data_IF_576259180615
#
_entry.id   IF_576259180615
#
_cell.length_a   1.000
_cell.length_b   1.000
_cell.length_c   1.000
_cell.angle_alpha   90.00
_cell.angle_beta   90.00
_cell.angle_gamma   90.00
#
_symmetry.space_group_name_H-M   'P 1'
#
loop_
_entity.id
_entity.type
_entity.pdbx_description
1 polymer ?
#
# COMPACT_ATOMS: atom_id res chain seq x y z
N UNK A 1 -21.80 2.16 25.49
CA UNK A 1 -22.59 3.77 25.85
C UNK A 1 -23.34 3.62 24.20
N UNK A 2 -23.75 4.62 23.62
CA UNK A 2 -23.89 4.82 22.11
C UNK A 2 -23.47 4.94 21.00
N UNK A 3 -23.64 4.37 19.83
CA UNK A 3 -22.21 4.72 18.52
C UNK A 3 -22.61 6.65 18.27
N UNK A 4 -21.10 6.69 18.60
CA UNK A 4 -21.02 8.11 18.17
C UNK A 4 -21.54 8.40 16.72
N UNK A 5 -21.26 7.21 15.77
CA UNK A 5 -20.82 7.61 14.29
C UNK A 5 -22.44 7.93 13.62
N UNK A 6 -23.73 6.79 14.36
CA UNK A 6 -24.82 6.71 13.68
C UNK A 6 -25.89 7.14 14.95
N UNK A 7 -25.47 6.95 16.06
CA UNK A 7 -26.80 7.28 17.65
C UNK A 7 -27.85 6.20 17.58
N UNK A 8 -27.88 5.15 16.47
CA UNK A 8 -29.22 4.63 16.52
C UNK A 8 -29.35 3.36 17.37
N UNK A 9 -27.89 2.82 17.42
CA UNK A 9 -27.76 1.83 19.04
C UNK A 9 -26.87 1.60 19.37
N UNK A 10 -26.82 0.84 20.85
CA UNK A 10 -25.37 0.73 21.60
C UNK A 10 -24.18 0.06 21.18
N UNK A 11 -22.83 0.50 21.57
CA UNK A 11 -21.84 -0.35 21.06
C UNK A 11 -22.25 -1.77 21.85
N UNK A 12 -21.87 -2.64 21.07
CA UNK A 12 -21.45 -4.54 21.70
C UNK A 12 -19.83 -4.85 22.20
N UNK A 13 -19.37 -5.39 22.77
CA UNK A 13 -18.24 -5.51 23.03
C UNK A 13 -18.24 -7.07 22.50
N UNK A 14 -17.23 -7.20 21.51
CA UNK A 14 -17.01 -8.25 20.30
C UNK A 14 -15.77 -8.83 20.01
N UNK A 15 -15.49 -9.90 19.66
CA UNK A 15 -14.88 -10.61 19.15
C UNK A 15 -14.86 -11.11 17.59
N UNK A 16 -14.50 -10.19 16.29
CA UNK A 16 -15.02 -10.98 14.94
C UNK A 16 -13.81 -10.60 13.93
N UNK A 17 -14.20 -11.56 12.92
CA UNK A 17 -13.72 -11.05 11.55
C UNK A 17 -13.63 -9.79 11.00
N UNK A 18 -13.10 -9.07 10.75
CA UNK A 18 -13.25 -7.54 9.92
C UNK A 18 -12.95 -7.45 8.42
N UNK A 19 -13.67 -7.38 7.29
CA UNK A 19 -13.58 -7.03 5.92
C UNK A 19 -13.01 -6.10 5.51
N UNK A 20 -11.25 -5.86 4.79
CA UNK A 20 -10.21 -4.65 5.04
C UNK A 20 -10.37 -4.60 3.30
N UNK A 21 -10.68 -3.80 2.55
CA UNK A 21 -10.57 -3.80 1.53
C UNK A 21 -9.72 -2.52 1.04
N UNK A 22 -8.55 -2.32 0.05
CA UNK A 22 -7.75 -2.12 -0.45
C UNK A 22 -7.15 -1.96 -2.14
N UNK A 23 -7.88 -1.17 -2.66
CA UNK A 23 -7.71 -1.19 -4.78
C UNK A 23 -8.31 -2.43 -5.15
N UNK A 24 -9.49 -2.36 -4.72
CA UNK A 24 -10.63 -3.46 -5.15
C UNK A 24 -9.41 -4.66 -4.76
N UNK A 25 -8.92 -5.11 -3.87
CA UNK A 25 -8.22 -6.18 -3.55
C UNK A 25 -8.97 -6.36 -1.78
N UNK A 26 -9.04 -7.34 -1.44
CA UNK A 26 -9.51 -7.52 -0.03
C UNK A 26 -9.17 -9.27 0.65
N UNK A 27 -9.57 -7.99 2.25
CA UNK A 27 -8.72 -9.37 2.68
C UNK A 27 -9.15 -9.12 4.13
N UNK A 28 -9.37 -10.40 5.04
CA UNK A 28 -9.83 -10.48 6.21
C UNK A 28 -8.79 -10.02 7.42
N UNK A 29 -9.11 -9.18 8.11
CA UNK A 29 -8.67 -9.00 9.20
C UNK A 29 -8.92 -10.09 10.74
N UNK A 30 -8.44 -10.80 11.10
CA UNK A 30 -8.45 -12.23 11.91
C UNK A 30 -8.97 -11.46 13.58
N UNK A 31 -10.07 -11.71 13.89
CA UNK A 31 -10.23 -11.81 15.60
C UNK A 31 -10.30 -10.25 16.02
N UNK A 32 -10.41 -9.46 15.01
CA UNK A 32 -10.77 -7.94 15.85
C UNK A 32 -11.54 -8.01 17.28
N UNK A 33 -11.01 -7.46 18.35
CA UNK A 33 -11.88 -7.38 19.72
C UNK A 33 -11.92 -5.52 19.97
N UNK A 34 -13.15 -5.31 20.13
CA UNK A 34 -13.49 -4.12 20.90
C UNK A 34 -15.17 -3.32 20.55
N UNK A 35 -15.58 -2.60 20.64
CA UNK A 35 -16.96 -2.07 20.99
C UNK A 35 -16.94 -2.01 19.51
N UNK A 36 -18.36 -2.46 18.88
CA UNK A 36 -18.76 -2.86 17.54
C UNK A 36 -20.43 -2.20 17.87
N UNK A 37 -20.99 -1.28 16.92
CA UNK A 37 -22.18 -0.82 16.33
C UNK A 37 -23.06 -2.11 15.38
N UNK A 38 -24.21 -2.28 15.98
CA UNK A 38 -25.01 -3.26 15.08
C UNK A 38 -25.61 -3.16 14.00
N UNK A 39 -25.90 -1.41 14.37
CA UNK A 39 -26.57 -0.49 13.30
C UNK A 39 -26.19 -0.39 11.98
N UNK A 40 -24.67 0.15 12.20
CA UNK A 40 -23.80 0.76 10.89
C UNK A 40 -22.42 -0.27 10.78
N UNK A 41 -21.95 -0.59 12.15
CA UNK A 41 -20.86 -1.52 11.75
C UNK A 41 -19.72 -0.41 12.25
N UNK A 42 -19.93 0.26 12.82
CA UNK A 42 -18.67 0.99 13.39
C UNK A 42 -18.10 0.46 14.37
N UNK A 43 -16.65 0.07 14.81
CA UNK A 43 -15.69 -0.44 15.48
C UNK A 43 -14.98 0.81 16.53
N UNK A 44 -15.17 0.55 17.45
CA UNK A 44 -13.97 1.66 18.45
C UNK A 44 -13.53 0.61 19.52
N UNK A 45 -12.40 0.80 18.86
CA UNK A 45 -11.50 -0.10 19.35
C UNK A 45 -10.56 0.58 19.96
N UNK A 46 -9.83 -0.10 21.52
CA UNK A 46 -8.65 0.44 22.40
C UNK A 46 -7.22 0.28 21.64
N UNK A 47 -6.46 1.20 22.04
CA UNK A 47 -4.95 1.65 21.23
C UNK A 47 -4.25 0.29 21.42
N UNK A 48 -4.29 -0.42 21.65
CA UNK A 48 -3.20 -1.82 21.44
C UNK A 48 -4.15 -2.84 20.15
N UNK A 49 -5.34 -2.75 20.02
CA UNK A 49 -6.20 -3.65 18.79
C UNK A 49 -6.13 -2.22 17.69
N UNK A 50 -6.17 -1.19 17.57
CA UNK A 50 -6.30 -0.28 17.12
C UNK A 50 -4.79 -0.16 15.69
N UNK A 51 -3.29 -0.14 16.63
CA UNK A 51 -2.55 -0.54 16.60
C UNK A 51 -2.09 -1.57 15.57
N UNK A 52 -2.72 -2.83 16.44
CA UNK A 52 -2.44 -4.08 15.58
C UNK A 52 -2.97 -4.24 14.32
N UNK A 53 -4.33 -3.79 14.33
CA UNK A 53 -5.29 -3.48 12.87
C UNK A 53 -4.12 -2.86 11.71
N UNK A 54 -3.89 -1.54 12.26
CA UNK A 54 -3.29 -0.76 11.51
C UNK A 54 -1.94 -1.20 10.57
N UNK A 55 -1.34 -2.22 11.21
CA UNK A 55 0.00 -2.89 10.70
C UNK A 55 -0.46 -4.07 9.90
N UNK A 56 -1.84 -4.61 10.32
CA UNK A 56 -2.12 -5.36 9.71
C UNK A 56 -2.49 -5.21 7.96
N UNK A 57 -3.32 -3.92 7.98
CA UNK A 57 -4.21 -2.88 7.19
C UNK A 57 -2.44 -2.80 5.71
N UNK A 58 -1.52 -1.77 6.92
CA UNK A 58 -0.48 -1.75 6.24
C UNK A 58 0.04 -2.54 5.96
N UNK A 59 0.40 -4.02 6.19
CA UNK A 59 0.87 -4.51 5.44
C UNK A 59 0.23 -5.18 4.05
N UNK A 60 -1.25 -5.55 4.34
CA UNK A 60 -1.56 -5.93 3.44
C UNK A 60 -1.63 -4.56 1.72
N UNK A 61 -1.94 -3.65 2.29
CA UNK A 61 -1.61 -2.50 1.33
C UNK A 61 -0.14 -2.48 0.77
N UNK A 62 0.94 -2.90 1.18
CA UNK A 62 2.23 -3.37 0.86
C UNK A 62 2.30 -4.42 0.04
N UNK A 63 1.52 -5.47 0.24
CA UNK A 63 1.31 -7.05 -0.47
C UNK A 63 0.52 -6.49 -1.98
N UNK A 64 -0.50 -5.65 -2.00
CA UNK A 64 -1.12 -4.83 -2.77
C UNK A 64 -0.35 -3.95 -3.79
N UNK A 65 0.16 -3.15 -3.73
CA UNK A 65 1.22 -2.58 -4.33
C UNK A 65 2.51 -3.33 -4.83
N UNK A 66 2.86 -4.53 -4.12
CA UNK A 66 3.90 -5.44 -4.89
C UNK A 66 3.29 -6.61 -5.87
N UNK A 67 2.38 -6.34 -5.80
CA UNK A 67 1.20 -7.57 -6.41
C UNK A 67 1.57 -7.43 -8.06
N UNK A 68 2.43 -6.60 -8.90
CA UNK A 68 3.27 -6.49 -9.90
C UNK A 68 4.41 -6.17 -10.09
N UNK A 69 5.19 -6.23 -9.15
CA UNK A 69 6.76 -5.75 -9.15
C UNK A 69 7.04 -5.65 -7.54
N UNK A 70 8.20 -6.58 -7.33
CA UNK A 70 8.80 -6.79 -6.22
C UNK A 70 9.24 -5.41 -6.25
N UNK A 71 9.19 -4.94 -4.67
CA UNK A 71 9.89 -3.28 -4.34
C UNK A 71 11.18 -2.76 -4.61
N UNK A 72 11.76 -4.77 -4.11
CA UNK A 72 13.35 -4.74 -4.20
C UNK A 72 13.77 -4.76 -5.69
N UNK A 73 13.41 -5.48 -6.82
CA UNK A 73 13.51 -5.29 -8.12
C UNK A 73 13.48 -3.37 -8.88
N UNK A 74 12.61 -2.62 -8.24
CA UNK A 74 12.70 -1.16 -8.70
C UNK A 74 14.09 -0.71 -8.16
N UNK A 75 14.07 -1.15 -6.75
CA UNK A 75 15.15 0.02 -6.07
C UNK A 75 16.72 -0.85 -6.68
N UNK A 76 16.85 -2.27 -7.32
CA UNK A 76 17.99 -2.56 -8.17
C UNK A 76 18.31 -2.22 -9.23
N UNK A 77 17.21 -1.99 -10.12
CA UNK A 77 17.69 -1.73 -11.34
C UNK A 77 17.85 -0.06 -11.49
N UNK A 78 16.89 0.54 -10.87
CA UNK A 78 17.43 1.90 -10.67
C UNK A 78 18.97 2.01 -10.11
N UNK A 79 19.68 2.02 -9.01
CA UNK A 79 21.06 1.49 -8.91
C UNK A 79 21.79 1.02 -9.76
N UNK A 80 21.27 0.10 -10.29
CA UNK A 80 22.22 -0.62 -12.07
C UNK A 80 22.13 0.74 -13.08
N UNK A 81 21.31 1.67 -12.82
CA UNK A 81 21.19 2.56 -13.97
C UNK A 81 21.87 3.74 -13.58
N UNK A 82 22.41 3.71 -12.35
CA UNK A 82 23.13 4.56 -11.44
C UNK A 82 22.67 5.94 -11.02
N UNK A 83 20.82 5.98 -10.86
CA UNK A 83 20.06 7.04 -10.55
C UNK A 83 19.63 6.97 -8.91
N UNK A 84 19.75 8.19 -8.58
CA UNK A 84 18.95 8.41 -7.20
C UNK A 84 17.38 8.57 -7.24
N UNK A 85 16.94 8.17 -6.31
CA UNK A 85 15.55 8.29 -6.23
C UNK A 85 14.59 9.66 -6.70
N UNK A 86 15.18 10.75 -7.06
CA UNK A 86 14.63 12.24 -7.40
C UNK A 86 14.74 12.08 -9.41
N UNK A 87 15.89 11.91 -9.48
CA UNK A 87 16.39 11.86 -10.77
C UNK A 87 15.42 10.66 -11.98
N UNK A 88 15.47 9.58 -10.96
CA UNK A 88 14.23 8.77 -11.32
C UNK A 88 12.43 9.07 -11.74
N UNK A 89 12.40 9.31 -10.45
CA UNK A 89 10.83 10.39 -10.92
C UNK A 89 11.01 11.66 -11.73
N UNK A 90 12.22 11.97 -12.00
CA UNK A 90 12.09 13.20 -12.88
C UNK A 90 12.04 12.20 -14.40
N UNK A 91 13.16 11.22 -14.64
CA UNK A 91 13.01 10.57 -16.10
C UNK A 91 11.74 9.91 -16.27
N UNK A 92 11.41 8.95 -15.18
CA UNK A 92 10.07 7.88 -15.56
C UNK A 92 8.78 8.53 -15.15
N UNK A 93 8.55 9.88 -14.10
CA UNK A 93 7.57 10.41 -14.04
C UNK A 93 7.27 9.65 -12.80
N UNK A 94 6.29 10.53 -12.27
CA UNK A 94 5.72 10.68 -10.94
C UNK A 94 5.69 11.36 -9.94
N UNK A 95 6.64 11.97 -9.79
CA UNK A 95 6.70 13.33 -9.19
C UNK A 95 7.98 12.77 -8.15
N UNK A 96 8.50 14.14 -7.78
CA UNK A 96 10.02 13.40 -7.20
C UNK A 96 10.39 12.66 -6.04
N UNK A 97 8.91 12.43 -5.49
CA UNK A 97 8.84 11.46 -4.38
C UNK A 97 8.37 9.75 -4.82
N UNK A 98 8.09 9.84 -6.11
CA UNK A 98 7.58 8.56 -7.22
C UNK A 98 8.39 6.85 -6.31
N UNK A 99 9.64 6.93 -6.72
CA UNK A 99 10.74 5.77 -6.25
C UNK A 99 10.59 5.66 -5.00
N UNK A 100 10.59 6.86 -3.96
CA UNK A 100 10.40 6.17 -2.78
C UNK A 100 9.51 5.95 -2.11
N UNK A 101 8.03 5.92 -3.01
CA UNK A 101 7.00 5.00 -2.60
C UNK A 101 6.92 3.73 -2.96
N UNK A 102 7.44 3.58 -4.35
CA UNK A 102 7.23 2.45 -5.31
C UNK A 102 8.52 1.23 -4.42
N UNK A 103 10.03 1.58 -3.88
CA UNK A 103 10.59 0.89 -3.21
C UNK A 103 10.44 0.92 -1.82
N UNK A 104 9.37 1.60 -1.51
CA UNK A 104 8.82 0.94 0.22
C UNK A 104 7.24 0.55 0.09
N UNK A 105 6.82 0.36 -1.38
CA UNK A 105 5.44 -0.61 -1.41
C UNK A 105 4.20 0.23 -0.77
N UNK A 106 4.71 1.89 -0.84
CA UNK A 106 3.86 2.77 0.06
C UNK A 106 2.80 3.03 -1.50
N UNK A 107 2.99 2.53 -2.79
CA UNK A 107 2.28 3.19 -3.61
C UNK A 107 2.69 1.91 -4.82
N UNK A 108 1.55 1.53 -5.79
CA UNK A 108 1.61 0.87 -6.63
C UNK A 108 1.79 1.28 -8.06
N UNK A 109 3.15 0.94 -8.64
CA UNK A 109 3.92 1.66 -9.63
C UNK A 109 2.80 1.42 -11.00
N UNK A 110 2.69 2.62 -11.99
CA UNK A 110 1.94 2.15 -13.52
C UNK A 110 2.57 0.32 -13.87
N UNK A 111 1.69 0.06 -14.52
CA UNK A 111 2.41 -1.19 -15.40
C UNK A 111 2.81 -0.63 -16.78
N UNK A 112 3.07 0.12 -16.94
CA UNK A 112 3.69 0.79 -18.29
C UNK A 112 5.28 0.93 -17.82
N UNK A 113 5.47 1.68 -16.42
CA UNK A 113 6.85 1.61 -15.72
C UNK A 113 7.44 0.40 -15.19
N UNK A 114 6.77 -0.38 -14.40
CA UNK A 114 7.09 -1.71 -14.32
C UNK A 114 8.00 -2.48 -15.76
N UNK A 115 7.45 -2.29 -17.15
CA UNK A 115 7.63 -2.81 -17.83
C UNK A 115 8.99 -1.77 -18.69
N UNK A 116 8.73 -1.22 -18.55
CA UNK A 116 10.07 -0.10 -18.72
C UNK A 116 11.36 -0.60 -18.32
N UNK A 117 11.27 -0.38 -16.78
CA UNK A 117 12.42 -1.06 -15.89
C UNK A 117 13.11 -2.43 -16.38
N UNK A 118 11.55 -3.65 -16.79
CA UNK A 118 12.12 -4.73 -16.91
C UNK A 118 12.77 -4.79 -18.14
N UNK A 119 12.70 -3.68 -19.14
CA UNK A 119 13.40 -3.68 -20.63
C UNK A 119 14.88 -3.17 -19.71
N UNK A 120 14.88 -2.11 -19.59
CA UNK A 120 16.09 -1.59 -18.84
C UNK A 120 17.50 -2.27 -17.90
N UNK A 121 16.66 -3.36 -17.07
CA UNK A 121 17.47 -4.14 -16.64
C UNK A 121 18.11 -5.08 -17.57
N UNK A 122 17.59 -5.44 -18.75
CA UNK A 122 18.56 -6.13 -19.52
C UNK A 122 19.01 -5.04 -20.79
N UNK A 123 18.73 -3.99 -20.94
CA UNK A 123 19.68 -2.91 -21.99
C UNK A 123 19.45 -1.56 -21.01
N UNK A 124 20.26 -1.56 -20.03
CA UNK A 124 20.57 -0.55 -19.64
C UNK A 124 20.95 0.51 -20.61
N UNK A 125 22.57 0.72 -21.79
CA UNK A 125 22.10 1.54 -22.36
C UNK A 125 21.27 2.38 -23.29
N UNK A 126 19.98 1.32 -23.27
CA UNK A 126 18.72 2.57 -23.86
C UNK A 126 18.24 3.33 -22.92
N UNK A 127 18.90 3.63 -21.56
CA UNK A 127 18.24 4.67 -20.96
C UNK A 127 18.44 6.18 -21.02
N UNK A 128 19.73 6.25 -22.12
CA UNK A 128 19.73 7.70 -22.93
C UNK A 128 18.52 8.20 -23.92
N UNK A 129 17.68 6.52 -24.36
CA UNK A 129 16.33 6.86 -25.42
C UNK A 129 15.36 7.05 -24.27
N UNK A 130 15.81 7.21 -22.82
CA UNK A 130 14.49 7.38 -22.09
C UNK A 130 14.67 9.02 -21.94
N UNK A 131 15.77 9.46 -21.73
CA UNK A 131 16.21 10.22 -21.23
C UNK A 131 16.07 11.70 -22.00
N UNK A 132 15.77 11.68 -23.05
CA UNK A 132 15.70 12.16 -24.07
C UNK A 132 13.62 13.54 -24.04
#
# INVERSE_FOLDING_TARGET
MKCLSCSAAELLYDTRDILYTYKNESTVIPAVTGDFCPACGEAVLDPTESKRISMAMLEFNKQVNASIVDPGFIANVRKKLSLDQRQAGEIFGGGINAFLRYENGRAKPPLALVKLLKVLDRHPELLNEVRT
#
